data_IF_969942378972
#
_entry.id   IF_969942378972
#
_cell.length_a   1.000
_cell.length_b   1.000
_cell.length_c   1.000
_cell.angle_alpha   90.00
_cell.angle_beta   90.00
_cell.angle_gamma   90.00
#
_symmetry.space_group_name_H-M   'P 1'
#
loop_
_entity.id
_entity.type
_entity.pdbx_description
1 polymer ?
#
# COMPACT_ATOMS: atom_id res chain seq x y z
N UNK A 1 8.26 17.47 -3.77
CA UNK A 1 8.76 16.18 -2.73
C UNK A 1 7.97 16.06 -1.81
N UNK A 2 7.41 17.09 -1.56
CA UNK A 2 5.70 16.44 -0.53
C UNK A 2 4.68 15.99 -0.53
N UNK A 3 4.17 16.24 -1.75
CA UNK A 3 3.22 15.39 -2.28
C UNK A 3 3.39 14.22 -2.76
N UNK A 4 4.42 13.78 -3.47
CA UNK A 4 4.74 12.18 -3.30
C UNK A 4 4.63 11.41 -2.37
N UNK A 5 6.14 12.11 -0.78
CA UNK A 5 5.45 11.20 -0.08
C UNK A 5 4.56 11.00 0.47
N UNK A 6 3.46 12.14 0.60
CA UNK A 6 2.06 12.35 1.01
C UNK A 6 1.18 11.20 0.20
N UNK A 7 1.18 11.16 -0.96
CA UNK A 7 0.29 10.20 -1.89
C UNK A 7 0.97 8.64 -1.13
N UNK A 8 1.82 8.64 -1.15
CA UNK A 8 2.95 7.50 -1.13
C UNK A 8 2.21 6.57 0.22
N UNK A 9 2.44 7.21 1.63
CA UNK A 9 1.71 7.16 2.81
C UNK A 9 -0.18 6.68 2.85
N UNK A 10 -0.43 7.71 1.67
CA UNK A 10 -2.13 7.49 1.81
C UNK A 10 -2.03 6.10 1.29
N UNK A 11 -2.02 5.80 0.37
CA UNK A 11 -1.65 4.44 -0.15
C UNK A 11 -1.13 3.46 0.64
N UNK A 12 -0.79 3.61 1.28
CA UNK A 12 0.12 2.53 2.18
C UNK A 12 -0.81 2.24 3.01
N UNK A 13 -1.25 3.75 3.67
CA UNK A 13 -2.02 3.32 4.58
C UNK A 13 -3.90 2.54 3.88
N UNK A 14 -4.01 2.86 2.76
CA UNK A 14 -4.91 2.53 1.87
C UNK A 14 -5.26 0.22 2.11
N UNK A 15 -3.50 0.59 1.67
CA UNK A 15 -3.01 -0.95 1.94
C UNK A 15 -3.45 -1.83 2.97
N UNK A 16 -2.86 -1.13 4.16
CA UNK A 16 -2.79 -1.43 5.63
C UNK A 16 -4.47 -1.61 6.02
N UNK A 17 -5.17 -0.73 5.53
CA UNK A 17 -6.56 -0.76 6.41
C UNK A 17 -7.26 -1.96 6.36
N UNK A 18 -7.85 -2.57 7.40
CA UNK A 18 -8.77 -3.88 6.52
C UNK A 18 -9.95 -3.71 6.06
N UNK A 19 -10.53 -4.08 5.65
CA UNK A 19 -11.93 -3.95 4.65
C UNK A 19 -12.89 -4.93 5.48
N UNK A 20 -14.41 -4.02 5.16
CA UNK A 20 -15.05 -4.78 6.30
C UNK A 20 -15.27 -5.89 6.03
N UNK A 21 -15.29 -6.61 5.14
CA UNK A 21 -15.44 -8.04 4.35
C UNK A 21 -14.17 -9.03 5.46
N UNK A 22 -12.98 -8.30 5.73
CA UNK A 22 -12.14 -8.56 6.61
C UNK A 22 -12.31 -8.60 7.97
N UNK A 23 -13.16 -7.73 8.54
CA UNK A 23 -13.98 -7.11 10.19
C UNK A 23 -15.05 -8.03 10.92
N UNK A 24 -14.48 -9.53 11.15
CA UNK A 24 -16.20 -10.40 11.68
C UNK A 24 -16.21 -9.23 12.81
N UNK A 25 -17.39 -8.88 13.27
CA UNK A 25 -18.11 -8.27 14.06
C UNK A 25 -18.59 -9.42 15.34
N UNK A 26 -18.39 -10.85 14.97
CA UNK A 26 -18.37 -11.38 16.21
C UNK A 26 -16.92 -11.97 16.80
N UNK A 27 -16.32 -11.67 15.94
CA UNK A 27 -14.60 -12.02 16.36
C UNK A 27 -13.88 -10.85 18.08
N UNK A 28 -13.85 -11.55 18.90
CA UNK A 28 -12.81 -10.81 19.73
C UNK A 28 -11.38 -10.49 19.36
N UNK A 29 -10.89 -10.28 18.25
CA UNK A 29 -9.44 -10.05 17.91
C UNK A 29 -10.13 -8.85 16.49
N UNK A 30 -8.85 -8.33 16.85
CA UNK A 30 -9.17 -7.25 16.18
C UNK A 30 -7.83 -6.64 14.86
N UNK A 31 -8.79 -7.30 14.08
CA UNK A 31 -7.82 -6.38 12.83
C UNK A 31 -7.50 -5.47 12.80
N UNK A 32 -5.90 -5.11 12.68
CA UNK A 32 -5.60 -3.87 12.77
C UNK A 32 -4.64 -3.67 11.47
N UNK A 33 -4.36 -4.94 10.78
CA UNK A 33 -3.74 -4.90 9.39
C UNK A 33 -4.76 -5.74 8.71
N UNK A 34 -4.65 -5.23 7.45
CA UNK A 34 -5.44 -6.00 6.03
C UNK A 34 -4.09 -7.18 5.83
N UNK A 35 -5.29 -8.05 5.59
CA UNK A 35 -4.52 -9.80 4.89
C UNK A 35 -3.96 -9.53 3.25
N UNK A 36 -4.57 -8.45 2.56
CA UNK A 36 -4.65 -8.76 1.46
C UNK A 36 -3.45 -8.39 1.09
N UNK A 37 -3.32 -8.57 -0.16
CA UNK A 37 -1.78 -8.62 -1.14
C UNK A 37 -2.04 -8.17 -2.41
N UNK A 38 -3.24 -7.72 -2.53
CA UNK A 38 -3.30 -6.73 -3.55
C UNK A 38 -4.50 -6.00 -3.57
N UNK A 39 -4.92 -5.19 -4.48
CA UNK A 39 -5.94 -3.92 -4.21
C UNK A 39 -7.34 -4.86 -4.14
N UNK A 40 -7.33 -5.72 -4.99
CA UNK A 40 -8.71 -6.51 -4.64
C UNK A 40 -8.48 -8.32 -4.38
N UNK A 41 -8.70 -8.77 -3.04
CA UNK A 41 -8.81 -9.99 -2.59
C UNK A 41 -8.04 -11.66 -3.46
N UNK A 42 -8.24 -11.24 -4.70
CA UNK A 42 -8.59 -12.61 -5.15
C UNK A 42 -7.82 -12.53 -6.46
N UNK A 43 -7.22 -11.68 -7.04
CA UNK A 43 -6.72 -11.58 -8.33
C UNK A 43 -5.84 -9.89 -9.01
N UNK A 44 -4.66 -9.92 -9.64
CA UNK A 44 -4.50 -9.06 -10.38
C UNK A 44 -5.10 -8.28 -10.75
N UNK A 45 -5.58 -6.93 -10.22
CA UNK A 45 -6.45 -6.05 -11.28
C UNK A 45 -5.86 -4.99 -12.02
N UNK A 46 -6.73 -4.63 -13.05
CA UNK A 46 -6.38 -3.15 -14.46
C UNK A 46 -5.28 -2.62 -13.29
N UNK A 47 -6.15 -1.89 -11.82
CA UNK A 47 -5.63 -0.84 -11.10
C UNK A 47 -4.16 -1.67 -10.70
N UNK A 48 -3.99 -2.42 -10.33
CA UNK A 48 -2.31 -3.18 -9.92
C UNK A 48 -1.50 -3.03 -11.15
N UNK A 49 -2.01 -3.90 -12.53
CA UNK A 49 -1.36 -3.22 -13.52
C UNK A 49 -0.66 -1.96 -14.25
N UNK A 50 -1.37 -0.97 -13.23
CA UNK A 50 -1.37 0.35 -14.00
C UNK A 50 -0.53 0.77 -12.62
N UNK A 51 -0.47 0.64 -11.49
CA UNK A 51 0.24 1.28 -10.77
C UNK A 51 1.11 0.30 -9.97
N UNK A 52 1.27 -0.74 -10.11
CA UNK A 52 2.87 -1.84 -9.68
C UNK A 52 3.90 -1.51 -10.53
N UNK A 53 4.12 -1.20 -11.74
CA UNK A 53 5.09 -0.66 -12.54
C UNK A 53 5.41 1.10 -11.81
N UNK A 54 4.85 1.88 -11.66
CA UNK A 54 5.26 3.34 -11.15
C UNK A 54 5.47 3.39 -10.17
N UNK A 55 5.14 2.36 -9.24
CA UNK A 55 6.13 2.03 -7.68
C UNK A 55 7.04 1.44 -7.66
N UNK A 56 7.42 0.28 -8.74
CA UNK A 56 8.86 -0.26 -8.76
C UNK A 56 9.41 0.54 -9.19
N UNK A 57 9.27 1.73 -10.19
CA UNK A 57 10.27 2.82 -10.58
C UNK A 57 10.90 3.22 -9.69
N UNK A 58 9.16 4.10 -8.45
CA UNK A 58 9.58 4.79 -7.48
C UNK A 58 11.00 4.38 -6.85
N UNK A 59 10.33 3.09 -6.59
CA UNK A 59 11.09 2.43 -5.37
C UNK A 59 13.04 2.22 -5.72
N UNK A 60 13.22 2.32 -7.25
CA UNK A 60 14.24 1.93 -7.99
C UNK A 60 14.77 3.21 -7.83
N UNK A 61 14.41 4.32 -8.17
CA UNK A 61 15.00 5.59 -8.14
C UNK A 61 15.07 5.86 -7.26
N UNK A 62 14.14 6.13 -6.32
CA UNK A 62 14.37 6.17 -4.45
C UNK A 62 15.94 5.59 -3.89
N UNK A 63 15.91 4.45 -4.21
CA UNK A 63 17.29 3.48 -4.07
C UNK A 63 18.44 3.79 -4.46
N UNK A 64 18.61 4.67 -5.90
CA UNK A 64 19.62 5.12 -5.96
C UNK A 64 19.94 6.71 -5.78
N UNK A 65 19.22 7.27 -5.08
CA UNK A 65 19.23 8.72 -5.19
C UNK A 65 19.65 8.79 -3.51
N UNK A 66 20.67 9.52 -3.24
CA UNK A 66 21.51 9.14 -1.75
C UNK A 66 20.92 9.90 -0.74
N UNK A 67 20.17 11.09 -1.55
CA UNK A 67 18.94 11.66 -0.33
C UNK A 67 17.48 12.16 -0.50
N UNK A 68 17.19 10.77 -1.07
CA UNK A 68 15.75 10.32 -0.82
C UNK A 68 15.51 9.18 0.57
N UNK A 69 15.93 8.89 1.57
CA UNK A 69 15.43 8.35 2.18
C UNK A 69 14.05 8.31 2.47
N UNK A 70 13.61 7.23 2.33
CA UNK A 70 12.04 6.71 3.66
C UNK A 70 12.98 7.20 4.65
N UNK A 71 12.28 8.28 5.94
CA UNK A 71 12.60 7.83 7.02
C UNK A 71 10.99 7.43 7.32
N UNK A 72 11.66 6.15 7.64
CA UNK A 72 10.68 4.95 8.98
C UNK A 72 10.38 6.11 10.48
#
# INVERSE_FOLDING_TARGET
>A
GPSLLKALEEAGQLFNSPLPDEIDAYSTEEVTVSSWKFWTEIELTLVDCSLLPKLHIIKVVAKEIPKFSFST
#
